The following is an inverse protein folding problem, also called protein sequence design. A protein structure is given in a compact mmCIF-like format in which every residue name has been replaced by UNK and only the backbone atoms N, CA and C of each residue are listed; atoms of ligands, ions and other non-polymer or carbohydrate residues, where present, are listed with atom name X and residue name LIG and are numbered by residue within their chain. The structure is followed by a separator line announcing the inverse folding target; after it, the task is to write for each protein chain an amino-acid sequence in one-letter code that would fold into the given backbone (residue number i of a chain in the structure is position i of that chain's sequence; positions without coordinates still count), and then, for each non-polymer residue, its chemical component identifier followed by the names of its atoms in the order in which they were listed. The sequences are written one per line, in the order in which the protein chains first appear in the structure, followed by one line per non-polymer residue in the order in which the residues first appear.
data_IF_528148844471
#
_entry.id   IF_528148844471
#
_cell.length_a   1.000
_cell.length_b   1.000
_cell.length_c   1.000
_cell.angle_alpha   90.00
_cell.angle_beta   90.00
_cell.angle_gamma   90.00
#
_symmetry.space_group_name_H-M   'P 1'
#
loop_
_entity.id
_entity.type
_entity.pdbx_description
1 polymer ?
#
# COMPACT_ATOMS: atom_id res chain seq x y z
N UNK A 1 -22.32 7.58 -0.40
CA UNK A 1 -21.69 8.53 0.07
C UNK A 1 -20.16 6.92 -0.27
N UNK A 2 -19.08 7.37 -1.49
CA UNK A 2 -18.62 6.20 -1.26
C UNK A 2 -17.30 6.31 -0.31
N UNK A 3 -17.54 5.05 0.43
CA UNK A 3 -17.12 4.68 1.40
C UNK A 3 -15.64 3.76 0.89
N UNK A 4 -14.78 5.02 1.12
CA UNK A 4 -12.92 4.51 0.06
C UNK A 4 -12.51 3.97 1.96
N UNK A 5 -12.02 2.81 1.68
CA UNK A 5 -10.74 2.27 2.58
C UNK A 5 -9.55 2.69 1.85
N UNK A 6 -8.51 3.47 2.66
CA UNK A 6 -7.57 3.84 2.62
C UNK A 6 -6.56 4.26 3.75
N UNK A 7 -4.90 4.66 2.98
CA UNK A 7 -4.74 4.95 3.82
C UNK A 7 -3.47 6.09 3.66
N UNK A 8 -3.25 6.73 4.37
CA UNK A 8 -2.30 7.90 4.49
C UNK A 8 -0.91 8.02 4.87
N UNK A 9 0.08 8.76 4.87
CA UNK A 9 1.28 9.18 5.75
C UNK A 9 1.04 10.63 6.41
N UNK A 10 1.01 10.40 7.91
CA UNK A 10 0.40 11.15 8.82
C UNK A 10 1.89 11.86 9.76
N UNK A 11 1.68 12.63 9.99
CA UNK A 11 2.39 13.02 11.54
C UNK A 11 1.77 14.21 12.68
N UNK A 12 1.87 13.49 13.56
CA UNK A 12 1.13 14.19 14.83
C UNK A 12 -0.28 14.07 14.63
N UNK A 13 -1.13 12.39 13.69
CA UNK A 13 -2.55 12.91 13.06
C UNK A 13 -2.90 13.50 11.79
N UNK A 14 -2.09 14.28 11.49
CA UNK A 14 -2.24 15.45 10.84
C UNK A 14 -1.72 14.61 9.26
N UNK A 15 -2.37 14.70 8.17
CA UNK A 15 -2.15 14.11 6.87
C UNK A 15 -1.20 15.35 6.36
N UNK A 16 -0.18 14.52 5.97
CA UNK A 16 1.30 15.35 5.01
C UNK A 16 0.73 15.89 3.82
N UNK A 17 1.10 17.21 3.08
CA UNK A 17 0.75 16.89 1.75
C UNK A 17 1.78 16.37 0.57
N UNK A 18 0.48 15.53 -0.05
CA UNK A 18 0.71 14.33 -1.20
C UNK A 18 1.14 15.39 -2.42
N UNK A 19 1.92 15.02 -3.09
CA UNK A 19 2.38 14.96 -4.41
C UNK A 19 2.51 13.80 -5.58
N UNK A 20 1.37 13.52 -6.29
CA UNK A 20 1.41 12.59 -6.29
C UNK A 20 1.00 11.09 -5.46
N UNK A 21 1.72 10.13 -5.93
CA UNK A 21 2.26 9.08 -4.54
C UNK A 21 3.05 9.82 -3.79
N UNK A 22 3.80 10.67 -3.57
CA UNK A 22 4.99 11.15 -3.24
C UNK A 22 4.38 11.80 -1.84
N UNK A 23 5.34 11.76 -0.34
CA UNK A 23 5.72 12.57 0.55
C UNK A 23 6.86 12.75 1.10
N UNK A 24 7.23 13.90 1.34
CA UNK A 24 8.44 14.66 1.36
C UNK A 24 8.79 14.67 3.28
N UNK A 25 9.47 14.31 3.87
CA UNK A 25 10.03 14.34 5.31
C UNK A 25 11.36 14.49 5.11
N UNK A 26 11.89 15.20 6.70
CA UNK A 26 12.81 15.64 6.53
C UNK A 26 13.53 14.18 7.28
N UNK A 27 14.93 13.84 7.37
CA UNK A 27 15.65 13.04 7.94
C UNK A 27 15.51 13.31 9.68
N UNK A 28 15.09 12.10 10.61
CA UNK A 28 15.32 12.29 11.69
C UNK A 28 13.63 12.19 12.28
N UNK A 29 12.47 12.59 11.27
CA UNK A 29 11.50 12.81 11.37
C UNK A 29 9.88 11.04 11.64
N UNK A 30 9.55 11.22 12.76
CA UNK A 30 8.92 9.86 12.89
C UNK A 30 7.17 10.51 12.44
N UNK A 31 6.93 9.55 11.96
CA UNK A 31 5.68 9.65 11.19
C UNK A 31 4.26 8.02 11.33
N UNK A 32 3.34 8.09 11.03
CA UNK A 32 2.35 7.59 11.44
C UNK A 32 1.20 7.40 10.16
N UNK A 33 0.82 5.93 10.15
CA UNK A 33 0.52 5.41 9.13
C UNK A 33 -0.91 5.60 9.28
N UNK A 34 -1.86 6.53 8.87
CA UNK A 34 -3.50 6.65 9.20
C UNK A 34 -4.03 5.30 8.62
N UNK A 35 -4.77 4.55 8.59
CA UNK A 35 -6.02 3.47 8.47
C UNK A 35 -7.14 4.03 8.40
N UNK A 36 -7.77 3.93 7.55
CA UNK A 36 -9.37 3.96 7.47
C UNK A 36 -10.02 2.79 6.60
N UNK A 37 -11.02 2.42 7.69
CA UNK A 37 -12.06 1.65 7.18
C UNK A 37 -13.31 2.09 6.60
N UNK A 38 -13.75 2.10 5.35
CA UNK A 38 -14.84 3.21 4.88
C UNK A 38 -15.88 1.55 4.25
N UNK A 39 -15.92 0.58 4.65
CA UNK A 39 -16.52 -0.22 4.39
C UNK A 39 -17.22 -0.75 5.58
N UNK A 40 -18.28 -1.21 4.98
CA UNK A 40 -19.52 -1.60 6.25
C UNK A 40 -18.79 -3.17 7.11
N UNK A 41 -18.36 -4.00 7.01
CA UNK A 41 -17.62 -4.63 7.13
C UNK A 41 -16.09 -4.44 8.27
N UNK A 42 -15.71 -6.19 8.31
CA UNK A 42 -14.39 -5.54 8.86
C UNK A 42 -13.01 -6.12 7.95
N UNK A 43 -12.45 -5.29 8.12
CA UNK A 43 -11.44 -5.09 7.35
C UNK A 43 -9.57 -5.57 7.69
N UNK A 44 -9.07 -6.55 7.28
CA UNK A 44 -7.57 -6.23 7.36
C UNK A 44 -6.76 -6.02 6.58
N UNK A 45 -5.62 -5.05 7.14
CA UNK A 45 -4.64 -4.51 6.07
C UNK A 45 -3.36 -4.88 6.64
N UNK A 46 -2.49 -5.27 5.54
CA UNK A 46 -1.45 -5.43 5.41
C UNK A 46 -0.45 -4.37 4.98
N UNK A 47 1.17 -4.35 5.52
CA UNK A 47 1.16 -3.17 5.71
C UNK A 47 2.85 -3.57 4.75
N UNK A 48 3.51 -3.07 3.96
CA UNK A 48 4.99 -3.28 3.36
C UNK A 48 5.57 -1.69 3.94
N UNK A 49 6.65 -1.88 4.31
CA UNK A 49 7.95 -0.88 4.28
C UNK A 49 8.80 -1.45 4.15
N UNK A 50 9.56 -0.76 3.05
CA UNK A 50 10.66 -0.84 2.10
C UNK A 50 10.69 -1.97 1.56
N UNK A 51 9.36 -2.61 0.85
CA UNK A 51 9.02 -3.29 0.26
C UNK A 51 9.43 -4.87 1.32
N UNK A 52 9.23 -4.52 2.77
CA UNK A 52 8.86 -5.95 3.45
C UNK A 52 7.78 -5.86 4.43
N UNK A 53 7.19 -6.69 4.08
CA UNK A 53 5.73 -6.89 5.10
C UNK A 53 6.13 -6.90 5.95
N UNK A 54 5.23 -6.03 7.41
CA UNK A 54 5.65 -5.30 8.68
C UNK A 54 5.44 -6.67 9.50
N UNK A 55 4.14 -7.27 9.15
CA UNK A 55 3.19 -8.61 9.72
C UNK A 55 2.74 -9.27 9.06
N UNK A 56 2.62 -10.89 9.33
CA UNK A 56 2.04 -11.43 8.33
C UNK A 56 0.78 -11.65 8.68
N UNK A 57 0.18 -11.48 10.39
CA UNK A 57 -1.07 -11.23 10.42
C UNK A 57 -1.98 -10.24 9.66
N UNK A 58 -1.55 -8.74 9.84
CA UNK A 58 -1.90 -7.58 9.21
C UNK A 58 -2.62 -7.17 10.58
N UNK A 59 -3.21 -5.88 10.39
CA UNK A 59 -3.96 -4.90 11.43
C UNK A 59 -5.70 -5.34 10.96
N UNK A 60 -6.41 -5.69 11.74
CA UNK A 60 -7.93 -5.73 11.62
C UNK A 60 -8.84 -4.50 12.06
N UNK A 61 -9.36 -3.66 11.27
CA UNK A 61 -10.25 -2.46 11.45
C UNK A 61 -12.07 -2.87 11.18
N UNK A 62 -12.26 -2.12 12.22
CA UNK A 62 -13.86 -2.21 12.09
C UNK A 62 -14.21 -1.35 11.46
N UNK A 63 -15.78 -1.24 10.89
CA UNK A 63 -16.50 -0.79 10.19
C UNK A 63 -16.37 0.80 10.54
N UNK A 64 -16.30 1.92 9.37
CA UNK A 64 -15.57 3.26 9.79
C UNK A 64 -14.57 3.82 10.83
N UNK A 65 -13.83 2.55 11.29
CA UNK A 65 -12.44 2.76 11.59
C UNK A 65 -11.46 3.42 11.32
N UNK A 66 -11.11 4.51 11.97
CA UNK A 66 -9.83 5.68 11.74
C UNK A 66 -8.51 5.02 12.75
N UNK A 67 -7.62 4.35 12.33
CA UNK A 67 -6.66 4.20 12.95
C UNK A 67 -5.30 4.87 12.67
N UNK A 68 -4.22 5.29 13.48
CA UNK A 68 -3.37 5.77 13.51
C UNK A 68 -2.29 4.94 13.76
N UNK A 69 -1.37 4.01 12.98
CA UNK A 69 -0.43 3.18 13.35
C UNK A 69 1.26 3.54 13.27
N UNK A 70 1.88 3.69 14.49
CA UNK A 70 2.93 4.78 14.34
C UNK A 70 4.30 3.95 14.66
N UNK A 71 4.18 2.33 14.82
CA UNK A 71 5.02 1.39 15.13
C UNK A 71 5.05 0.08 14.28
N UNK A 72 5.66 -1.01 13.96
CA UNK A 72 6.15 -1.69 13.53
C UNK A 72 5.36 -2.98 14.62
N UNK A 73 4.32 -3.78 13.99
CA UNK A 73 3.06 -4.54 14.50
C UNK A 73 4.45 -5.51 15.50
N UNK A 74 5.52 -6.41 14.59
CA UNK A 74 6.54 -7.04 15.49
C UNK A 74 7.29 -6.41 16.36
N UNK A 75 7.62 -5.03 16.61
CA UNK A 75 8.78 -4.76 17.58
C UNK A 75 7.88 -3.04 18.27
N UNK A 76 8.15 -2.63 19.31
CA UNK A 76 7.54 -1.72 19.73
C UNK A 76 8.49 -0.36 19.25
N UNK A 77 8.93 -0.40 17.68
CA UNK A 77 9.86 0.81 17.46
C UNK A 77 8.58 1.48 16.78
N UNK A 78 9.05 3.01 17.08
CA UNK A 78 7.74 4.05 16.03
C UNK A 78 8.47 3.61 14.39
N UNK A 79 7.77 4.25 13.28
CA UNK A 79 8.61 4.54 12.18
C UNK A 79 8.98 5.61 12.13
N UNK A 80 10.33 5.84 11.92
CA UNK A 80 11.33 6.99 11.70
C UNK A 80 12.17 7.18 10.23
N UNK A 81 11.90 8.17 9.50
CA UNK A 81 12.27 8.36 8.45
C UNK A 81 13.62 8.92 8.43
N UNK A 82 14.37 8.33 7.86
CA UNK A 82 16.34 8.70 8.12
C UNK A 82 16.62 8.80 6.22
N UNK A 83 17.36 9.86 6.49
CA UNK A 83 18.18 9.96 4.88
C UNK A 83 19.89 10.20 5.26
N UNK A 84 20.03 9.98 3.50
CA UNK A 84 21.57 9.73 3.99
C UNK A 84 21.93 9.66 2.05
N UNK A 85 23.33 9.75 2.13
CA UNK A 85 23.86 10.16 0.95
C UNK A 85 24.25 8.51 0.02
N UNK A 86 24.60 8.69 -1.39
CA UNK A 86 24.98 7.25 -1.93
C UNK A 86 25.66 7.92 -3.19
N UNK A 87 26.34 7.01 -3.61
CA UNK A 87 27.01 7.37 -4.98
C UNK A 87 26.36 7.19 -5.64
N UNK A 88 26.06 7.96 -7.13
CA UNK A 88 24.90 7.50 -8.32
C UNK A 88 25.33 6.56 -8.97
N UNK A 89 25.65 5.72 -8.98
CA UNK A 89 25.88 4.11 -9.71
C UNK A 89 24.85 3.54 -9.69
N UNK A 90 24.41 2.59 -10.98
CA UNK A 90 23.36 1.85 -11.44
C UNK A 90 23.17 0.77 -10.33
N UNK A 91 24.10 -0.27 -9.80
CA UNK A 91 24.09 -0.78 -8.74
C UNK A 91 23.15 -0.41 -7.63
N UNK A 92 23.54 0.84 -6.94
CA UNK A 92 23.15 1.88 -5.92
C UNK A 92 21.66 2.13 -5.94
N UNK A 93 21.62 2.83 -7.24
CA UNK A 93 19.94 3.03 -7.79
C UNK A 93 19.21 2.22 -7.53
N UNK A 94 19.37 0.51 -7.84
CA UNK A 94 19.04 -0.40 -7.62
C UNK A 94 18.73 -1.46 -6.72
N UNK A 95 19.75 -0.58 -5.10
CA UNK A 95 20.17 -1.18 -4.20
C UNK A 95 18.79 -0.73 -3.25
N UNK A 96 18.63 1.54 -3.80
CA UNK A 96 17.78 2.05 -2.97
C UNK A 96 16.62 2.33 -3.46
N UNK A 97 15.90 1.58 -4.50
CA UNK A 97 14.61 1.70 -5.46
C UNK A 97 13.39 1.19 -4.71
N UNK A 98 13.64 0.34 -3.67
CA UNK A 98 12.69 -0.21 -2.85
C UNK A 98 12.68 1.11 -0.99
N UNK A 99 13.41 1.82 -0.86
CA UNK A 99 13.78 2.85 0.22
C UNK A 99 12.06 3.97 -0.20
N UNK A 100 11.48 4.32 1.15
CA UNK A 100 10.98 5.12 1.57
C UNK A 100 9.34 4.37 0.71
N UNK A 101 9.43 3.16 0.27
CA UNK A 101 8.10 2.71 -0.10
C UNK A 101 7.14 1.76 0.99
N UNK A 102 5.84 3.16 1.04
CA UNK A 102 4.56 1.97 1.64
C UNK A 102 4.24 1.77 1.09
N UNK A 103 3.28 0.36 0.95
CA UNK A 103 2.06 0.09 0.66
C UNK A 103 1.30 -0.67 1.69
N UNK A 104 -0.15 -0.12 1.46
CA UNK A 104 -1.24 -0.62 2.31
C UNK A 104 -2.12 -1.34 1.63
N UNK A 105 -2.33 -2.53 1.72
CA UNK A 105 -3.43 -3.33 1.13
C UNK A 105 -4.52 -3.49 1.94
N UNK A 106 -6.10 -3.92 1.64
CA UNK A 106 -6.72 -4.15 2.30
C UNK A 106 -7.66 -5.35 1.91
N UNK A 107 -8.09 -5.87 3.01
CA UNK A 107 -8.87 -7.05 2.72
C UNK A 107 -9.82 -7.98 3.07
N UNK A 108 -11.21 -7.68 2.48
CA UNK A 108 -12.27 -8.12 3.24
C UNK A 108 -12.48 -9.33 4.34
N UNK A 109 -13.37 -9.34 5.56
CA UNK A 109 -13.73 -10.74 5.91
C UNK A 109 -14.27 -10.97 5.11
N UNK A 110 -13.88 -12.58 5.22
CA UNK A 110 -14.91 -13.86 4.65
C UNK A 110 -16.23 -14.25 6.11
N UNK A 111 -17.22 -13.49 5.47
CA UNK A 111 -18.42 -14.34 6.46
C UNK A 111 -18.52 -15.30 5.67
N UNK A 112 -18.18 -16.27 6.38
CA UNK A 112 -18.65 -18.25 5.97
C UNK A 112 -20.48 -17.83 6.23
N UNK A 113 -21.13 -17.32 5.72
CA UNK A 113 -22.44 -18.08 5.44
C UNK A 113 -22.47 -19.15 6.38
N UNK A 114 -22.66 -19.72 7.30
CA UNK A 114 -23.05 -20.92 7.31
C UNK A 114 -24.20 -20.99 6.46
N UNK A 115 -24.55 -21.96 5.68
CA UNK A 115 -25.45 -22.11 4.83
C UNK A 115 -25.98 -23.85 5.47
N UNK A 116 -26.35 -23.52 7.08
CA UNK A 116 -26.74 -24.38 7.54
C UNK A 116 -28.15 -23.88 7.82
N UNK A 117 -29.20 -23.66 6.55
CA UNK A 117 -30.20 -23.12 7.05
C UNK A 117 -30.44 -23.90 7.33
N UNK A 118 -31.73 -23.44 8.80
CA UNK A 118 -31.93 -24.07 9.42
C UNK A 118 -32.88 -25.15 8.91
N UNK A 119 -32.58 -26.97 9.40
CA UNK A 119 -33.47 -28.12 8.53
C UNK A 119 -34.60 -27.73 8.76
N UNK A 120 -35.73 -27.32 7.41
CA UNK A 120 -37.06 -27.21 7.22
C UNK A 120 -37.72 -28.03 8.59
N UNK A 121 -38.08 -26.94 9.38
CA UNK A 121 -38.88 -27.73 10.61
C UNK A 121 -39.99 -28.11 9.73
N UNK A 122 -40.42 -29.53 9.25
CA UNK A 122 -41.17 -30.13 8.88
C UNK A 122 -42.07 -30.61 10.13
N UNK A 123 -43.17 -29.61 9.87
CA UNK A 123 -44.19 -29.62 11.21
C UNK A 123 -45.20 -30.94 10.35
N UNK A 124 -44.87 -31.92 10.76
CA UNK A 124 -45.87 -33.64 10.79
C UNK A 124 -46.07 -33.59 12.56
N UNK A 125 -47.19 -33.57 12.36
CA UNK A 125 -47.62 -34.14 13.38
C UNK A 125 -47.66 -35.43 13.72
N UNK A 126 -47.19 -35.60 14.86
CA UNK A 126 -46.94 -36.83 15.40
C UNK A 126 -48.13 -37.22 15.84
N UNK A 127 -48.55 -38.51 15.09
CA UNK A 127 -49.62 -39.64 15.16
C UNK A 127 -48.34 -40.75 15.74
N UNK A 128 -48.98 -41.12 17.07
CA UNK A 128 -47.73 -42.33 17.31
C UNK A 128 -49.04 -43.47 17.14
N UNK A 129 -48.00 -43.95 16.51
CA UNK A 129 -48.88 -46.22 16.14
C UNK A 129 -47.36 -46.40 16.17
N UNK A 130 -47.74 -47.69 17.04
CA UNK A 130 -46.51 -48.74 17.33
C UNK A 130 -46.65 -49.78 15.91
N UNK A 131 -46.37 -49.97 14.92
CA UNK A 131 -46.54 -51.83 14.26
C UNK A 131 -45.17 -51.79 14.28
N UNK A 132 -45.19 -53.16 14.65
CA UNK A 132 -43.87 -54.04 14.65
C UNK A 132 -44.47 -54.99 13.62
N UNK A 133 -43.60 -55.36 12.44
CA UNK A 133 -43.51 -56.37 11.72
C UNK A 133 -43.66 -55.82 10.64
N UNK A 134 -42.61 -55.33 10.17
CA UNK A 134 -42.17 -55.37 8.48
C UNK A 134 -40.77 -56.10 8.32
N UNK A 135 -40.73 -56.84 7.52
CA UNK A 135 -39.55 -57.68 7.37
C UNK A 135 -38.33 -56.90 6.47
N UNK A 136 -37.43 -57.15 6.69
CA UNK A 136 -36.34 -56.14 6.00
C UNK A 136 -36.14 -56.86 4.26
N UNK A 137 -36.51 -55.87 3.34
CA UNK A 137 -36.00 -55.72 1.97
C UNK A 137 -34.69 -55.41 2.09
N UNK A 138 -33.68 -56.44 1.63
CA UNK A 138 -32.72 -55.12 1.26
C UNK A 138 -33.24 -55.00 -0.13
N UNK A 139 -32.77 -53.34 -0.38
CA UNK A 139 -32.56 -52.48 -1.40
C UNK A 139 -31.41 -53.22 -2.50
N UNK A 140 -31.33 -53.35 -3.40
CA UNK A 140 -30.20 -53.69 -4.09
C UNK A 140 -29.63 -51.95 -4.38
N UNK A 141 -28.20 -52.22 -4.14
CA UNK A 141 -26.93 -51.13 -4.48
C UNK A 141 -26.74 -51.39 -5.82
N UNK A 142 -27.20 -50.06 -6.24
CA UNK A 142 -27.04 -49.44 -7.91
C UNK A 142 -28.04 -48.27 -8.01
N UNK A 143 -27.92 -47.02 -8.13
CA UNK A 143 -27.64 -46.40 -8.94
C UNK A 143 -26.58 -45.14 -8.71
N UNK A 144 -25.53 -44.51 -9.57
CA UNK A 144 -25.10 -43.41 -8.90
C UNK A 144 -25.92 -41.97 -9.03
N UNK A 145 -26.23 -41.86 -7.94
CA UNK A 145 -26.48 -39.98 -7.81
C UNK A 145 -25.79 -39.43 -8.43
N UNK A 146 -25.99 -38.54 -9.70
CA UNK A 146 -25.10 -37.74 -10.17
C UNK A 146 -24.64 -36.30 -9.31
N UNK A 147 -23.83 -36.65 -8.22
CA UNK A 147 -22.91 -35.37 -7.73
C UNK A 147 -22.56 -34.20 -9.30
N UNK A 148 -23.52 -32.91 -9.38
CA UNK A 148 -22.61 -31.64 -10.26
C UNK A 148 -21.24 -31.93 -9.89
N UNK A 149 -20.23 -32.13 -10.92
CA UNK A 149 -19.07 -32.17 -10.65
C UNK A 149 -18.53 -30.77 -10.65
N UNK A 150 -18.48 -29.87 -9.38
CA UNK A 150 -17.91 -28.67 -9.36
C UNK A 150 -16.15 -29.08 -9.76
N UNK A 151 -16.11 -28.42 -10.77
CA UNK A 151 -14.76 -28.59 -10.91
C UNK A 151 -13.92 -27.07 -10.50
N UNK A 152 -13.32 -27.17 -9.34
CA UNK A 152 -12.50 -26.30 -9.42
C UNK A 152 -11.07 -26.43 -10.12
N UNK A 153 -11.09 -26.22 -11.50
CA UNK A 153 -9.96 -26.39 -12.40
C UNK A 153 -8.71 -25.46 -11.79
N UNK A 154 -8.05 -26.11 -10.85
CA UNK A 154 -6.74 -25.48 -11.19
C UNK A 154 -5.88 -25.31 -12.31
N UNK A 155 -6.06 -24.72 -13.26
CA UNK A 155 -5.11 -24.55 -14.38
C UNK A 155 -3.62 -24.20 -14.03
N UNK A 156 -2.80 -24.59 -13.34
CA UNK A 156 -1.44 -24.45 -13.79
C UNK A 156 -0.80 -24.15 -14.85
N UNK A 157 -1.22 -23.27 -16.04
CA UNK A 157 -0.32 -23.06 -17.48
C UNK A 157 0.37 -21.65 -16.93
N UNK A 158 1.68 -22.51 -16.69
CA UNK A 158 2.66 -21.73 -16.99
C UNK A 158 3.13 -21.36 -18.32
N UNK A 159 3.02 -20.17 -18.77
CA UNK A 159 3.42 -19.82 -20.23
C UNK A 159 4.71 -18.74 -19.90
N UNK A 160 6.13 -19.77 -20.36
CA UNK A 160 7.42 -18.93 -20.30
C UNK A 160 7.32 -17.74 -21.66
N UNK A 161 7.30 -16.95 -20.94
CA UNK A 161 7.77 -15.83 -22.16
C UNK A 161 9.08 -15.86 -22.61
N UNK A 162 9.53 -16.32 -23.43
CA UNK A 162 11.35 -16.06 -23.59
C UNK A 162 10.89 -14.36 -24.44
N UNK A 163 11.58 -13.61 -23.85
CA UNK A 163 11.75 -12.57 -24.63
C UNK A 163 13.09 -13.17 -25.68
N UNK A 164 13.03 -12.98 -26.73
CA UNK A 164 14.16 -12.66 -27.49
C UNK A 164 15.08 -11.08 -27.29
N UNK A 165 16.43 -11.53 -26.78
CA UNK A 165 17.16 -10.59 -27.19
C UNK A 165 17.26 -9.99 -28.39
N UNK A 166 16.96 -8.71 -28.54
CA UNK A 166 17.60 -8.00 -30.11
C UNK A 166 18.56 -7.29 -29.44
N UNK A 167 20.01 -7.67 -29.72
CA UNK A 167 21.06 -7.00 -29.78
C UNK A 167 21.10 -5.79 -31.32
N UNK A 168 20.61 -5.05 -30.76
CA UNK A 168 21.41 -3.69 -31.75
C UNK A 168 22.46 -3.13 -31.68
N UNK A 169 23.49 -3.46 -32.90
CA UNK A 169 24.86 -3.21 -32.67
C UNK A 169 24.76 -1.50 -33.26
N UNK A 170 24.98 -0.64 -32.36
CA UNK A 170 24.82 1.06 -33.46
C UNK A 170 26.41 0.94 -32.96
N UNK A 171 27.38 0.56 -34.11
CA UNK A 171 28.45 1.28 -34.34
C UNK A 171 28.38 2.06 -34.54
N UNK A 172 28.79 3.45 -34.13
CA UNK A 172 29.20 4.95 -34.28
C UNK A 172 30.49 5.24 -33.21
N UNK A 173 31.56 5.05 -33.71
CA UNK A 173 33.10 5.44 -32.88
C UNK A 173 32.54 7.22 -33.35
N UNK A 174 31.86 7.95 -31.83
CA UNK A 174 32.67 9.46 -31.77
C UNK A 174 33.23 9.11 -30.59
N UNK A 175 35.05 9.76 -31.07
CA UNK A 175 35.29 9.84 -29.37
C UNK A 175 35.62 11.46 -29.54
N UNK A 176 34.70 11.29 -28.27
CA UNK A 176 34.19 12.95 -27.71
C UNK A 176 35.45 12.10 -26.10
N UNK A 177 36.43 12.83 -25.85
CA UNK A 177 36.59 12.93 -24.97
C UNK A 177 36.56 14.28 -24.27
N UNK A 178 36.05 14.08 -23.71
CA UNK A 178 35.27 15.03 -22.38
C UNK A 178 35.99 14.63 -20.90
N UNK A 179 37.33 14.95 -20.72
CA UNK A 179 37.71 14.95 -19.52
C UNK A 179 36.91 15.97 -18.35
N UNK A 180 35.70 15.70 -18.44
CA UNK A 180 34.72 16.45 -17.07
C UNK A 180 35.38 15.64 -15.95
N UNK A 181 35.84 15.60 -14.90
CA UNK A 181 35.48 15.86 -13.24
C UNK A 181 34.23 15.55 -13.04
N UNK A 182 33.30 14.55 -13.44
CA UNK A 182 32.33 14.61 -12.80
C UNK A 182 32.23 14.15 -11.57
N UNK A 183 32.59 14.94 -10.51
CA UNK A 183 31.91 14.83 -9.36
C UNK A 183 30.70 13.73 -9.42
N UNK A 184 31.17 12.57 -8.44
CA UNK A 184 29.99 11.80 -8.55
C UNK A 184 28.89 12.14 -7.58
N UNK A 185 28.04 13.01 -8.64
CA UNK A 185 26.77 13.47 -7.79
C UNK A 185 26.08 12.35 -6.58
N UNK A 186 26.34 13.24 -5.59
CA UNK A 186 25.69 11.73 -4.51
C UNK A 186 24.12 12.12 -4.59
N UNK A 187 23.85 11.04 -4.88
CA UNK A 187 22.07 10.94 -4.69
C UNK A 187 21.57 11.04 -3.11
N UNK A 188 20.55 11.71 -2.66
CA UNK A 188 20.11 12.22 -1.04
C UNK A 188 19.41 10.67 -1.44
N UNK A 189 18.94 9.97 -0.74
CA UNK A 189 18.01 8.70 -0.76
C UNK A 189 17.47 8.72 0.84
N UNK A 190 16.42 7.99 1.13
CA UNK A 190 15.83 8.11 2.35
C UNK A 190 14.91 6.76 2.85
N UNK A 191 15.22 5.95 3.97
CA UNK A 191 14.91 4.87 4.27
C UNK A 191 13.70 4.86 5.56
N UNK A 192 13.08 4.14 5.86
CA UNK A 192 11.96 3.86 7.27
C UNK A 192 12.78 2.87 7.66
N UNK A 193 13.12 3.17 8.98
CA UNK A 193 13.50 2.42 10.22
C UNK A 193 13.22 2.36 10.82
N UNK A 194 13.73 2.17 12.26
CA UNK A 194 13.00 1.69 14.02
C UNK A 194 13.69 2.98 14.66
N UNK A 195 12.54 3.63 14.60
CA UNK A 195 12.83 4.47 15.65
C UNK A 195 12.36 4.47 17.27
N UNK A 196 12.32 5.41 17.97
CA UNK A 196 11.98 5.01 19.50
C UNK A 196 11.12 3.99 20.00
N UNK A 197 10.61 3.65 20.87
CA UNK A 197 9.27 2.97 21.42
C UNK A 197 8.58 3.84 21.74
N UNK A 198 7.18 2.73 21.47
CA UNK A 198 5.95 3.36 21.62
C UNK A 198 5.00 2.52 22.34
N UNK A 199 4.25 3.60 23.09
CA UNK A 199 3.39 2.87 24.02
C UNK A 199 2.29 1.85 23.24
N UNK A 200 2.09 2.17 21.86
CA UNK A 200 0.71 1.16 21.10
C UNK A 200 0.64 -0.48 21.01
N UNK A 201 -0.40 -1.14 21.85
CA UNK A 201 -0.85 -2.28 21.97
C UNK A 201 -1.76 -2.84 21.19
N UNK A 202 -1.23 -4.01 20.92
CA UNK A 202 -2.13 -5.06 19.78
C UNK A 202 -2.55 -6.17 20.34
N UNK A 203 -4.10 -6.70 20.20
CA UNK A 203 -4.54 -8.14 20.99
C UNK A 203 -4.94 -8.77 19.87
N UNK A 204 -4.49 -10.07 19.55
CA UNK A 204 -4.64 -11.11 18.73
C UNK A 204 -5.92 -11.58 18.71
N UNK A 205 -6.62 -11.18 17.59
CA UNK A 205 -8.20 -11.86 17.01
C UNK A 205 -7.54 -12.81 15.92
N UNK A 206 -8.82 -14.06 15.98
CA UNK A 206 -8.84 -15.00 14.94
C UNK A 206 -10.02 -14.93 13.88
N UNK A 207 -9.56 -13.82 12.90
CA UNK A 207 -10.25 -13.91 11.95
C UNK A 207 -10.37 -14.42 10.41
N UNK A 208 -10.93 -14.51 9.81
CA UNK A 208 -10.56 -14.97 8.23
C UNK A 208 -10.37 -13.69 7.07
N UNK A 209 -9.85 -13.96 6.43
CA UNK A 209 -10.20 -12.51 5.10
C UNK A 209 -9.55 -13.41 3.67
N UNK A 210 -10.35 -12.60 2.96
CA UNK A 210 -10.36 -12.94 1.74
C UNK A 210 -8.70 -13.43 1.15
N UNK A 211 -8.15 -13.51 0.40
CA UNK A 211 -6.92 -13.71 0.07
C UNK A 211 -6.10 -12.61 -1.03
N UNK A 212 -7.48 -12.22 -1.59
CA UNK A 212 -7.50 -11.00 -2.93
C UNK A 212 -7.17 -9.79 -2.04
N UNK A 213 -6.43 -9.02 -2.28
CA UNK A 213 -6.82 -7.01 -1.78
C UNK A 213 -7.35 -6.54 -2.41
N UNK A 214 -8.92 -6.03 -2.11
CA UNK A 214 -10.38 -5.44 -2.73
C UNK A 214 -9.34 -3.47 -2.86
N UNK A 215 -8.20 -3.27 -1.93
CA UNK A 215 -8.34 -1.97 -2.25
C UNK A 215 -6.63 -2.18 -1.73
N UNK A 216 -5.44 -0.81 -2.64
CA UNK A 216 -4.52 -0.90 -2.41
C UNK A 216 -4.14 0.79 -2.33
N UNK A 217 -3.73 0.92 -1.21
CA UNK A 217 -3.01 2.64 -1.24
C UNK A 217 -1.23 2.51 -1.30
N UNK A 218 -0.39 3.06 -2.27
CA UNK A 218 0.63 3.22 -2.07
C UNK A 218 1.14 4.80 -2.07
N UNK A 219 2.23 4.51 -1.26
CA UNK A 219 2.80 5.90 -1.04
C UNK A 219 4.91 5.81 -0.96
N UNK A 220 5.40 6.98 -1.26
CA UNK A 220 6.83 7.20 -1.68
C UNK A 220 7.22 8.02 -0.29
N UNK A 221 8.03 8.02 0.29
CA UNK A 221 8.37 8.98 1.10
C UNK A 221 9.73 9.43 1.07
N UNK A 222 9.88 10.90 0.03
CA UNK A 222 11.24 10.83 -0.22
C UNK A 222 11.84 12.17 0.61
N UNK A 223 13.44 12.67 0.80
CA UNK A 223 13.83 13.55 1.32
C UNK A 223 13.44 15.08 1.06
N UNK A 224 13.36 15.79 2.05
CA UNK A 224 12.68 16.80 1.37
C UNK A 224 13.35 17.83 1.25
N UNK A 225 14.76 17.54 0.95
CA UNK A 225 15.96 18.66 -0.22
C UNK A 225 15.44 17.93 -1.29
N UNK A 226 14.20 16.86 -2.08
CA UNK A 226 13.76 17.05 -3.41
C UNK A 226 12.40 17.21 -3.17
N UNK A 227 11.79 17.98 -2.58
CA UNK A 227 10.22 18.04 -2.98
C UNK A 227 10.17 19.48 -3.76
N UNK A 228 9.78 18.96 -4.52
CA UNK A 228 9.23 19.91 -5.72
C UNK A 228 8.40 21.28 -5.21
N UNK A 229 9.27 22.68 -5.69
CA UNK A 229 9.04 24.07 -5.20
C UNK A 229 7.47 24.65 -5.62
N UNK A 230 6.79 24.71 -5.37
CA UNK A 230 5.12 25.41 -5.63
C UNK A 230 5.29 26.52 -6.25
N UNK A 231 4.57 26.62 -7.51
CA UNK A 231 4.57 27.80 -8.17
C UNK A 231 4.15 29.20 -7.60
N UNK A 232 3.63 28.79 -6.53
CA UNK A 232 3.53 29.96 -5.50
C UNK A 232 4.09 30.38 -4.82
N UNK A 233 5.12 29.74 -4.71
CA UNK A 233 7.12 30.00 -4.06
C UNK A 233 7.67 30.53 -5.39
N UNK A 234 7.32 30.24 -6.08
CA UNK A 234 8.66 30.84 -7.18
C UNK A 234 8.00 32.30 -8.08
N UNK A 235 6.56 33.09 -7.67
CA UNK A 235 5.87 34.32 -7.56
C UNK A 235 6.77 34.75 -6.83
N UNK A 236 7.27 34.68 -5.91
CA UNK A 236 7.69 35.74 -5.19
C UNK A 236 9.27 36.26 -5.63
N UNK A 237 9.97 35.62 -6.78
CA UNK A 237 11.11 35.98 -7.28
C UNK A 237 10.29 36.69 -8.78
N UNK A 238 11.03 37.83 -8.79
CA UNK A 238 10.97 38.30 -10.31
C UNK A 238 12.24 37.31 -11.33
N UNK A 239 10.88 37.14 -12.82
CA UNK A 239 11.47 36.06 -13.58
C UNK A 239 12.65 37.17 -14.52
N UNK A 240 12.81 38.31 -14.26
CA UNK A 240 13.82 39.24 -15.16
C UNK A 240 15.15 39.08 -14.80
N UNK A 241 15.20 40.11 -13.15
CA UNK A 241 16.05 40.01 -12.28
C UNK A 241 16.40 39.08 -10.85
N UNK A 242 15.68 38.28 -10.45
CA UNK A 242 15.51 37.16 -9.26
C UNK A 242 15.57 37.57 -8.34
N UNK A 243 15.02 39.11 -8.03
CA UNK A 243 14.87 40.08 -7.02
C UNK A 243 13.54 39.16 -6.42
N UNK A 244 13.92 38.85 -5.06
CA UNK A 244 12.52 38.42 -4.49
C UNK A 244 11.48 39.57 -3.93
N UNK A 245 9.91 38.99 -4.47
CA UNK A 245 8.68 40.22 -4.34
C UNK A 245 8.38 40.22 -2.97
N UNK A 246 8.23 40.94 -2.29
CA UNK A 246 7.99 40.46 -1.04
C UNK A 246 6.31 41.56 -0.69
N UNK A 247 6.02 42.07 -1.50
CA UNK A 247 4.06 41.89 -1.96
C UNK A 247 3.41 41.65 -2.57
N UNK A 248 2.73 40.41 -3.14
CA UNK A 248 1.86 39.76 -4.26
C UNK A 248 0.94 40.86 -4.66
N UNK A 249 0.97 42.17 -3.99
CA UNK A 249 -0.28 43.33 -5.08
C UNK A 249 1.10 44.53 -5.99
N UNK A 250 2.31 44.12 -6.18
CA UNK A 250 3.41 44.47 -6.89
C UNK A 250 2.70 44.14 -8.53
N UNK A 251 2.57 44.81 -9.32
CA UNK A 251 2.21 44.84 -11.18
C UNK A 251 4.00 44.87 -11.31
N UNK A 252 4.95 44.97 -10.79
CA UNK A 252 6.15 45.38 -11.34
C UNK A 252 7.34 45.34 -10.53
N UNK A 253 8.18 44.92 -11.08
CA UNK A 253 9.49 44.64 -9.86
C UNK A 253 10.31 46.00 -9.76
N UNK A 254 10.30 46.16 -8.04
CA UNK A 254 11.08 47.36 -7.79
C UNK A 254 12.19 47.48 -8.03
N UNK A 255 12.84 46.47 -8.48
CA UNK A 255 13.92 46.52 -8.57
C UNK A 255 15.01 46.59 -10.03
N UNK A 256 13.74 46.12 -11.21
CA UNK A 256 14.29 45.97 -12.16
C UNK A 256 13.10 46.43 -13.40
N UNK A 257 11.56 46.87 -12.84
CA UNK A 257 10.83 47.02 -13.28
C UNK A 257 10.05 46.07 -14.21
N UNK A 258 10.30 44.80 -14.24
CA UNK A 258 9.75 44.25 -14.96
C UNK A 258 8.51 43.64 -15.07
N UNK A 259 7.43 43.21 -15.35
CA UNK A 259 5.74 42.67 -15.35
C UNK A 259 5.88 41.96 -14.35
N UNK A 260 5.32 41.57 -12.76
CA UNK A 260 5.15 40.44 -12.52
C UNK A 260 3.66 39.71 -12.20
N UNK A 261 3.22 39.70 -13.65
CA UNK A 261 1.39 39.19 -14.12
C UNK A 261 2.47 37.76 -14.33
#
# INVERSE_FOLDING_TARGET
MNNITTAFITRSKSRLKIYGENVYMKSGENFEIELFNGHTDNVMAKIWINNKLISESGLVLKPGQRYFLERFIDSNNKFKYETYAVDGSGDTSRAIANNGLVKVEFYKETCFNSIFSKPPIFGGSWTTYPNWNQPYYQQPIGAPIGVPNIWCGSSLIGTAVNYANSTVTNNASANFSFTSSVSQDSIETGRIEKGGASDQSFVSINMNFESIPFATSNWHILPHSIQPMEVSQLRNYCAGCGTRVKKQSWKFCPSCGESLD
#
